data_IF_103841307287
#
_entry.id   IF_103841307287
#
_cell.length_a   1.000
_cell.length_b   1.000
_cell.length_c   1.000
_cell.angle_alpha   90.00
_cell.angle_beta   90.00
_cell.angle_gamma   90.00
#
_symmetry.space_group_name_H-M   'P 1'
#
loop_
_entity.id
_entity.type
_entity.pdbx_description
1 polymer ?
#
# COMPACT_ATOMS: atom_id res chain seq x y z
N UNK A 1 8.85 0.31 29.92
CA UNK A 1 8.33 1.72 30.17
C UNK A 1 7.15 1.51 30.46
N UNK A 2 6.31 1.27 31.25
CA UNK A 2 5.27 1.30 31.78
C UNK A 2 4.19 2.73 32.13
N UNK A 3 3.80 3.44 31.16
CA UNK A 3 3.05 4.74 31.83
C UNK A 3 1.80 4.57 32.14
N UNK A 4 1.74 4.25 34.09
CA UNK A 4 0.65 4.08 34.76
C UNK A 4 0.06 5.62 34.73
N UNK A 5 -1.07 6.01 34.02
CA UNK A 5 -1.74 7.34 34.17
C UNK A 5 -2.96 7.37 35.49
N UNK A 6 -3.03 7.82 36.27
CA UNK A 6 -3.71 7.73 37.45
C UNK A 6 -4.64 8.42 36.71
N UNK A 7 -5.86 7.20 36.35
CA UNK A 7 -7.54 7.29 36.22
C UNK A 7 -7.90 8.08 37.42
N UNK A 8 -8.27 9.54 37.57
CA UNK A 8 -9.16 9.87 38.65
C UNK A 8 -10.37 9.96 38.87
N UNK A 9 -11.44 9.15 39.44
CA UNK A 9 -12.65 8.39 39.53
C UNK A 9 -13.35 9.70 38.93
N UNK A 10 -13.32 10.56 39.22
CA UNK A 10 -13.54 11.81 38.64
C UNK A 10 -13.96 12.07 36.97
N UNK A 11 -12.61 12.06 36.49
CA UNK A 11 -12.23 12.31 35.08
C UNK A 11 -13.54 11.58 34.12
N UNK A 12 -13.62 10.34 34.76
CA UNK A 12 -14.58 9.30 34.11
C UNK A 12 -15.96 9.56 33.93
N UNK A 13 -16.23 10.24 35.19
CA UNK A 13 -17.68 10.35 35.45
C UNK A 13 -18.28 11.78 34.10
N UNK A 14 -17.20 12.29 33.95
CA UNK A 14 -17.46 13.89 32.96
C UNK A 14 -17.42 12.82 31.59
N UNK A 15 -16.58 11.98 30.97
CA UNK A 15 -16.70 11.74 29.77
C UNK A 15 -17.95 10.66 29.81
N UNK A 16 -18.09 10.13 30.68
CA UNK A 16 -19.30 9.31 30.71
C UNK A 16 -21.06 10.28 30.23
N UNK A 17 -20.74 11.28 30.86
CA UNK A 17 -22.01 12.13 30.90
C UNK A 17 -21.95 12.58 29.20
N UNK A 18 -21.24 13.04 29.06
CA UNK A 18 -20.67 13.78 27.89
C UNK A 18 -21.05 12.56 26.66
N UNK A 19 -20.63 11.64 26.82
CA UNK A 19 -21.32 10.52 25.70
C UNK A 19 -22.81 9.98 25.84
N UNK A 20 -23.78 10.06 27.01
CA UNK A 20 -25.18 9.82 26.94
C UNK A 20 -25.47 11.08 26.21
N UNK A 21 -25.24 12.26 26.52
CA UNK A 21 -25.71 13.42 25.52
C UNK A 21 -25.65 13.89 23.99
N UNK A 22 -24.62 13.27 23.59
CA UNK A 22 -24.62 12.93 22.27
C UNK A 22 -25.15 11.78 21.51
N UNK A 23 -25.39 10.93 21.96
CA UNK A 23 -26.18 9.77 21.37
C UNK A 23 -27.36 9.90 21.10
N UNK A 24 -28.70 10.87 21.17
CA UNK A 24 -29.92 11.09 20.54
C UNK A 24 -30.25 11.84 19.33
N UNK A 25 -28.96 11.95 18.43
CA UNK A 25 -29.31 12.33 17.55
C UNK A 25 -29.04 11.16 16.34
N UNK A 26 -30.44 10.49 16.16
CA UNK A 26 -30.13 9.42 15.33
C UNK A 26 -31.62 10.16 13.91
N UNK A 27 -30.57 10.11 13.37
CA UNK A 27 -31.26 10.54 11.85
C UNK A 27 -32.34 9.89 11.44
N UNK A 28 -33.76 9.77 11.22
CA UNK A 28 -34.46 9.11 11.09
C UNK A 28 -34.69 8.20 9.80
N UNK A 29 -34.93 6.81 9.67
CA UNK A 29 -34.53 5.95 8.79
C UNK A 29 -35.04 6.65 7.02
N UNK A 30 -34.54 6.55 5.93
CA UNK A 30 -34.98 6.88 4.92
C UNK A 30 -35.28 5.41 4.71
N UNK A 31 -36.77 5.99 3.91
CA UNK A 31 -37.49 5.19 3.28
C UNK A 31 -36.59 4.77 1.69
N UNK A 32 -36.20 3.39 1.04
CA UNK A 32 -35.56 3.46 0.20
C UNK A 32 -36.79 3.02 -0.90
N UNK A 33 -37.11 3.99 -2.10
CA UNK A 33 -37.92 3.58 -3.45
C UNK A 33 -37.37 2.38 -4.63
N UNK A 34 -38.01 1.13 -4.36
CA UNK A 34 -37.35 0.02 -5.17
C UNK A 34 -37.76 0.47 -6.63
N UNK A 35 -36.60 0.53 -7.36
CA UNK A 35 -36.73 0.81 -9.04
C UNK A 35 -35.67 0.10 -9.74
N UNK A 36 -36.71 -1.24 -10.42
CA UNK A 36 -35.93 -2.40 -11.27
C UNK A 36 -34.56 -2.09 -11.66
N UNK A 37 -34.08 -3.48 -11.90
CA UNK A 37 -32.87 -3.87 -12.57
C UNK A 37 -32.89 -4.00 -14.32
N UNK A 38 -32.29 -3.70 -14.97
CA UNK A 38 -31.62 -3.94 -15.76
C UNK A 38 -30.31 -4.73 -15.94
N UNK A 39 -29.96 -6.45 -15.96
CA UNK A 39 -28.97 -7.50 -16.77
C UNK A 39 -29.60 -7.35 -18.67
N UNK A 40 -28.26 -8.15 -18.73
CA UNK A 40 -27.12 -8.16 -19.11
C UNK A 40 -26.11 -8.46 -19.57
N UNK A 41 -25.38 -8.36 -19.67
CA UNK A 41 -24.26 -9.59 -21.06
C UNK A 41 -22.91 -9.72 -20.92
N UNK A 42 -22.78 -11.00 -21.32
CA UNK A 42 -21.07 -11.44 -20.98
C UNK A 42 -20.43 -11.17 -22.49
N UNK A 43 -19.29 -11.07 -22.75
CA UNK A 43 -18.09 -11.79 -23.73
C UNK A 43 -16.58 -11.54 -23.38
N UNK A 44 -15.83 -11.37 -23.51
CA UNK A 44 -15.55 -13.08 -24.33
C UNK A 44 -13.79 -13.19 -24.13
N UNK A 45 -13.47 -14.62 -23.60
CA UNK A 45 -12.50 -14.98 -24.02
C UNK A 45 -11.40 -14.64 -24.95
N UNK A 46 -10.30 -14.77 -24.58
CA UNK A 46 -9.07 -14.79 -25.82
C UNK A 46 -7.56 -14.73 -25.45
N UNK A 47 -7.29 -15.90 -25.04
CA UNK A 47 -5.81 -16.50 -24.88
C UNK A 47 -4.74 -15.90 -25.77
N UNK A 48 -3.41 -15.57 -26.05
CA UNK A 48 -2.68 -16.01 -27.04
C UNK A 48 -1.43 -16.29 -26.32
N UNK A 49 -1.22 -17.92 -27.00
CA UNK A 49 0.19 -18.40 -27.40
C UNK A 49 1.16 -17.94 -26.26
N UNK A 50 1.71 -19.18 -25.84
CA UNK A 50 3.01 -19.34 -25.49
C UNK A 50 4.19 -19.11 -26.80
N UNK A 51 5.69 -18.83 -26.59
CA UNK A 51 6.82 -19.19 -27.35
C UNK A 51 8.05 -19.20 -26.67
N UNK A 52 8.31 -20.03 -27.19
CA UNK A 52 9.72 -20.52 -26.76
C UNK A 52 11.00 -20.34 -26.99
N UNK A 53 12.32 -19.99 -26.78
CA UNK A 53 13.58 -19.93 -27.38
C UNK A 53 14.53 -20.83 -26.77
N UNK A 54 15.36 -21.29 -27.16
CA UNK A 54 15.95 -22.59 -26.60
C UNK A 54 17.48 -21.94 -27.20
N UNK A 55 18.46 -21.51 -26.20
CA UNK A 55 19.96 -21.76 -26.09
C UNK A 55 20.57 -21.91 -24.54
N UNK A 56 21.32 -22.72 -24.19
CA UNK A 56 22.88 -23.32 -24.52
C UNK A 56 24.08 -22.56 -24.45
N UNK A 57 24.60 -22.75 -23.29
CA UNK A 57 26.19 -23.16 -22.88
C UNK A 57 26.96 -22.11 -22.91
N UNK A 58 27.53 -21.29 -22.03
CA UNK A 58 29.16 -21.88 -21.91
C UNK A 58 29.57 -21.26 -20.86
N UNK A 59 29.94 -21.87 -19.91
CA UNK A 59 30.80 -21.85 -18.25
C UNK A 59 32.22 -21.55 -19.10
N UNK A 60 32.91 -20.08 -18.50
CA UNK A 60 34.08 -19.99 -18.69
C UNK A 60 34.44 -19.04 -17.59
N UNK A 61 34.80 -19.35 -16.72
CA UNK A 61 35.31 -18.07 -15.66
C UNK A 61 36.84 -17.54 -16.12
N UNK A 62 36.73 -16.53 -15.26
CA UNK A 62 38.01 -15.33 -15.21
C UNK A 62 38.09 -14.30 -14.22
N UNK A 63 38.18 -13.98 -13.59
CA UNK A 63 38.56 -12.56 -12.20
C UNK A 63 39.19 -11.76 -12.82
N UNK A 64 38.51 -10.84 -13.14
CA UNK A 64 38.88 -9.05 -13.03
C UNK A 64 37.95 -8.00 -12.64
N UNK A 65 38.69 -7.02 -11.72
CA UNK A 65 38.28 -6.10 -11.27
C UNK A 65 36.72 -5.26 -12.07
N UNK A 66 35.76 -5.15 -10.89
CA UNK A 66 34.60 -4.38 -10.81
C UNK A 66 34.64 -2.81 -11.34
N UNK A 67 34.14 -2.83 -12.85
CA UNK A 67 33.33 -1.69 -13.21
C UNK A 67 31.53 -1.76 -13.41
N UNK A 68 31.42 -1.03 -12.73
CA UNK A 68 30.02 -1.07 -12.64
C UNK A 68 29.18 -0.92 -14.15
N UNK A 69 29.18 -2.29 -14.66
CA UNK A 69 28.54 -2.24 -15.38
C UNK A 69 26.57 -2.42 -15.55
N UNK A 70 26.54 -1.18 -16.00
CA UNK A 70 24.93 -0.83 -15.98
C UNK A 70 24.37 -2.07 -16.52
N UNK A 71 23.51 -2.66 -15.82
CA UNK A 71 22.96 -3.85 -16.23
C UNK A 71 21.13 -2.93 -16.76
N UNK A 72 21.23 -3.39 -17.95
CA UNK A 72 19.81 -2.71 -18.52
C UNK A 72 19.06 -3.31 -18.33
N UNK A 73 17.93 -2.52 -17.63
CA UNK A 73 16.82 -3.23 -16.71
C UNK A 73 15.95 -3.94 -17.10
N UNK A 74 16.14 -5.06 -17.54
CA UNK A 74 14.98 -6.20 -18.07
C UNK A 74 14.08 -6.02 -17.25
N UNK A 75 12.63 -5.27 -17.76
CA UNK A 75 11.26 -4.71 -17.15
C UNK A 75 11.21 -5.73 -16.40
N UNK A 76 11.18 -5.98 -14.80
CA UNK A 76 11.15 -7.33 -14.37
C UNK A 76 9.52 -7.28 -14.36
N UNK A 77 9.20 -8.52 -14.63
CA UNK A 77 8.27 -9.35 -14.63
C UNK A 77 7.75 -10.00 -13.85
N UNK A 78 6.62 -9.42 -12.96
CA UNK A 78 5.89 -11.01 -11.98
C UNK A 78 6.10 -9.81 -10.71
N UNK A 79 5.80 -10.49 -9.85
CA UNK A 79 6.40 -9.91 -8.18
C UNK A 79 7.76 -9.32 -7.68
N UNK A 80 8.53 -9.79 -8.37
CA UNK A 80 9.63 -9.19 -8.45
C UNK A 80 9.93 -8.05 -8.84
N UNK A 81 9.40 -7.09 -9.53
CA UNK A 81 9.34 -5.61 -9.78
C UNK A 81 8.67 -5.23 -8.81
N UNK A 82 7.74 -5.47 -7.52
CA UNK A 82 7.74 -4.53 -6.18
C UNK A 82 8.65 -4.89 -5.50
N UNK A 83 9.76 -5.72 -5.44
CA UNK A 83 10.43 -5.91 -4.52
C UNK A 83 12.04 -5.18 -4.35
N UNK A 84 11.93 -4.82 -2.90
CA UNK A 84 13.11 -4.07 -2.32
C UNK A 84 12.95 -2.66 -1.81
N UNK A 85 13.97 -1.51 -1.55
CA UNK A 85 13.41 -0.47 -0.87
C UNK A 85 13.01 0.51 -1.81
N UNK A 86 12.00 1.55 -1.26
CA UNK A 86 11.68 2.52 -1.73
C UNK A 86 11.23 3.46 -0.88
N UNK A 87 11.70 4.72 -1.11
CA UNK A 87 11.77 5.84 -0.55
C UNK A 87 11.03 7.16 -0.86
N UNK A 88 9.89 8.33 0.40
CA UNK A 88 9.23 9.10 -0.65
C UNK A 88 8.69 10.01 0.71
N UNK A 89 8.24 11.49 0.01
CA UNK A 89 7.62 11.98 1.32
C UNK A 89 6.38 12.03 0.52
N UNK A 90 5.39 11.97 1.50
CA UNK A 90 3.85 11.71 0.92
C UNK A 90 3.04 12.85 2.23
N UNK A 91 2.19 13.49 1.58
CA UNK A 91 1.08 14.66 2.16
C UNK A 91 0.12 13.69 2.70
N UNK A 92 0.20 13.94 4.03
CA UNK A 92 -1.19 13.17 4.68
C UNK A 92 -2.20 14.46 5.84
N UNK A 93 -2.11 15.44 4.84
CA UNK A 93 -3.40 16.48 5.18
C UNK A 93 -2.70 17.34 6.37
N UNK A 94 -3.40 16.86 7.68
CA UNK A 94 -3.36 17.67 9.05
C UNK A 94 -2.04 17.00 9.52
N UNK A 95 -1.32 16.13 8.92
CA UNK A 95 0.09 15.74 9.35
C UNK A 95 1.38 15.99 8.57
N UNK A 96 0.98 16.95 7.44
CA UNK A 96 2.05 17.11 6.58
C UNK A 96 2.45 16.31 6.11
N UNK A 97 4.10 16.46 5.25
CA UNK A 97 4.38 15.89 4.92
C UNK A 97 5.19 14.34 5.46
N UNK A 98 5.23 13.83 5.18
CA UNK A 98 5.45 11.95 5.90
C UNK A 98 6.87 11.74 5.37
N UNK A 99 7.82 11.72 5.51
CA UNK A 99 9.02 10.46 4.89
C UNK A 99 8.74 9.18 5.27
N UNK A 100 8.53 8.07 4.32
CA UNK A 100 8.45 7.17 4.73
C UNK A 100 9.04 5.75 3.44
N UNK A 101 9.74 4.72 3.84
CA UNK A 101 10.62 3.87 3.34
C UNK A 101 9.93 2.68 3.40
N UNK A 102 9.51 1.99 2.47
CA UNK A 102 8.83 0.79 2.16
C UNK A 102 10.13 -0.32 1.77
N UNK A 103 9.95 -1.58 2.57
CA UNK A 103 10.49 -2.65 1.95
C UNK A 103 9.39 -3.66 1.78
N UNK A 104 10.06 -3.90 0.34
CA UNK A 104 8.73 -5.05 0.17
C UNK A 104 9.68 -6.36 -0.30
N UNK A 105 9.00 -7.36 0.21
CA UNK A 105 9.70 -8.51 -0.04
C UNK A 105 9.76 -9.29 -1.87
N UNK A 106 10.42 -10.28 -1.53
CA UNK A 106 10.79 -10.26 -2.41
C UNK A 106 9.37 -11.26 -3.67
N UNK A 107 8.62 -11.33 -2.43
CA UNK A 107 6.85 -12.59 -3.50
C UNK A 107 6.22 -11.74 -3.44
N UNK A 108 6.42 -10.16 -2.87
CA UNK A 108 5.48 -9.02 -2.83
C UNK A 108 4.23 -9.61 -1.69
N UNK A 109 4.45 -10.10 -0.79
CA UNK A 109 3.40 -10.78 0.05
C UNK A 109 3.28 -10.04 1.32
N UNK A 110 4.45 -9.01 1.65
CA UNK A 110 4.56 -8.19 2.65
C UNK A 110 4.96 -7.03 2.30
N UNK A 111 5.11 -5.95 2.95
CA UNK A 111 5.42 -4.14 3.09
C UNK A 111 5.85 -4.26 4.64
N UNK A 112 6.92 -3.83 4.68
CA UNK A 112 7.36 -2.58 5.53
C UNK A 112 7.73 -1.34 5.52
N UNK A 113 6.96 -1.01 6.23
CA UNK A 113 6.96 0.60 6.22
C UNK A 113 7.72 1.33 7.18
N UNK A 114 8.67 1.90 7.37
CA UNK A 114 9.15 2.74 7.91
C UNK A 114 8.69 4.22 8.08
N UNK A 115 8.50 4.87 9.12
CA UNK A 115 8.50 6.13 9.51
C UNK A 115 9.11 6.69 10.29
N UNK A 116 8.87 8.29 11.02
CA UNK A 116 9.29 9.08 12.10
C UNK A 116 8.40 8.06 13.46
N UNK A 117 7.16 7.51 13.31
CA UNK A 117 6.44 6.90 14.42
C UNK A 117 7.17 5.60 14.34
N UNK A 118 7.76 4.92 13.59
CA UNK A 118 7.88 3.25 13.77
C UNK A 118 8.24 2.92 12.51
N UNK A 119 8.27 1.49 12.96
CA UNK A 119 8.22 0.18 11.34
C UNK A 119 6.93 -0.87 11.91
N UNK A 120 6.69 -1.07 10.97
CA UNK A 120 5.45 -2.03 11.08
C UNK A 120 5.51 -2.47 9.40
N UNK A 121 5.02 -4.07 9.72
CA UNK A 121 4.49 -4.86 8.71
C UNK A 121 3.06 -5.53 7.65
N UNK A 122 2.63 -5.06 7.08
CA UNK A 122 1.31 -5.19 6.78
C UNK A 122 1.80 -6.53 5.19
N UNK A 123 0.20 -7.43 5.65
CA UNK A 123 0.37 -8.02 4.20
C UNK A 123 -0.40 -7.37 3.69
N UNK A 124 0.43 -7.99 1.95
CA UNK A 124 0.09 -6.98 0.75
C UNK A 124 -0.37 -8.16 -0.49
N UNK A 125 -1.67 -7.53 -1.05
CA UNK A 125 -1.50 -8.25 -2.13
C UNK A 125 -1.34 -7.41 -3.82
N UNK A 126 -1.09 -8.29 -4.43
CA UNK A 126 -0.65 -7.93 -5.99
C UNK A 126 -1.94 -8.02 -7.15
N UNK A 127 -2.51 -7.39 -7.61
CA UNK A 127 -3.81 -6.88 -8.57
C UNK A 127 -2.97 -6.43 -9.98
N UNK A 128 -2.31 -7.55 -10.75
CA UNK A 128 -1.56 -7.19 -11.93
C UNK A 128 -0.41 -6.10 -11.86
N UNK A 129 -0.54 -4.98 -12.03
CA UNK A 129 0.72 -4.02 -12.15
C UNK A 129 0.64 -3.29 -10.46
N UNK A 130 -0.24 -3.68 -9.73
CA UNK A 130 -0.66 -2.27 -8.58
C UNK A 130 -0.76 -3.36 -7.28
N UNK A 131 0.54 -2.96 -6.38
CA UNK A 131 -0.09 -3.92 -5.02
C UNK A 131 -0.82 -3.11 -3.86
N UNK A 132 -1.28 -3.57 -3.16
CA UNK A 132 -2.18 -3.29 -2.39
C UNK A 132 -2.26 -3.54 -0.80
N UNK A 133 -2.10 -2.92 0.04
CA UNK A 133 -2.11 -3.05 1.49
C UNK A 133 -2.95 -2.10 2.32
N UNK A 134 -3.52 -2.41 3.72
CA UNK A 134 -4.44 -1.43 4.03
C UNK A 134 -2.72 -1.50 5.90
N UNK A 135 -2.97 -0.55 6.22
CA UNK A 135 -2.67 0.45 7.56
C UNK A 135 -3.18 1.28 8.70
N UNK A 136 -2.89 2.15 9.67
CA UNK A 136 -3.66 2.24 10.89
C UNK A 136 -3.97 1.33 11.45
N UNK A 137 -4.77 1.52 12.70
CA UNK A 137 -5.22 1.05 14.33
C UNK A 137 -6.10 0.04 13.73
N UNK A 138 -7.28 0.40 12.66
CA UNK A 138 -8.43 -0.04 12.69
C UNK A 138 -8.41 -0.99 10.65
N UNK A 139 -6.84 -0.39 10.31
CA UNK A 139 -6.75 -0.58 8.67
C UNK A 139 -7.75 0.08 7.54
N UNK A 140 -7.75 1.54 8.29
CA UNK A 140 -8.36 2.64 7.69
C UNK A 140 -7.84 3.17 6.59
N UNK A 141 -6.63 2.89 5.94
CA UNK A 141 -5.92 3.32 5.64
C UNK A 141 -5.31 2.45 4.41
N UNK A 142 -6.36 2.97 3.00
CA UNK A 142 -5.70 1.79 1.76
C UNK A 142 -4.43 2.66 1.08
N UNK A 143 -3.51 2.05 0.93
CA UNK A 143 -2.85 2.17 0.25
C UNK A 143 -2.08 1.54 -1.26
N UNK A 144 -1.86 2.31 -2.19
CA UNK A 144 -1.94 1.92 -3.32
C UNK A 144 -0.48 1.86 -4.09
N UNK A 145 0.38 0.64 -4.28
CA UNK A 145 1.69 1.16 -5.05
C UNK A 145 1.92 0.59 -6.37
N UNK A 146 2.23 1.63 -7.01
CA UNK A 146 1.97 1.02 -8.75
C UNK A 146 3.69 1.56 -9.26
N UNK A 147 4.56 0.88 -9.94
CA UNK A 147 5.65 0.87 -9.94
C UNK A 147 5.61 1.18 -11.61
N UNK A 148 6.59 2.28 -12.14
CA UNK A 148 6.33 2.82 -13.10
C UNK A 148 7.55 1.89 -14.05
N UNK A 149 7.16 2.09 -15.47
CA UNK A 149 8.14 1.34 -16.17
C UNK A 149 9.25 1.25 -16.22
N UNK A 150 9.68 2.63 -15.42
CA UNK A 150 11.53 2.46 -15.61
C UNK A 150 12.30 1.66 -14.78
N UNK A 151 11.28 0.95 -13.86
CA UNK A 151 12.24 0.03 -12.52
C UNK A 151 12.43 1.20 -11.45
N UNK A 152 12.98 2.19 -11.26
CA UNK A 152 13.22 3.12 -10.45
C UNK A 152 12.25 4.07 -9.83
N UNK A 153 11.31 4.27 -10.02
CA UNK A 153 10.22 5.15 -9.73
C UNK A 153 8.81 4.45 -9.20
N UNK A 154 7.95 4.80 -8.57
CA UNK A 154 6.56 3.77 -8.09
C UNK A 154 5.95 5.35 -7.63
N UNK A 155 4.47 5.00 -8.31
CA UNK A 155 3.49 6.24 -7.57
C UNK A 155 2.84 5.21 -6.23
N UNK A 156 2.67 5.95 -5.41
CA UNK A 156 2.38 5.61 -4.17
C UNK A 156 0.99 6.64 -3.79
N UNK A 157 0.08 5.86 -3.70
CA UNK A 157 -1.29 6.56 -3.28
C UNK A 157 -1.83 6.12 -1.73
N UNK A 158 -2.03 6.96 -0.51
CA UNK A 158 -2.71 6.57 0.82
C UNK A 158 -4.08 7.27 0.97
N UNK A 159 -4.88 6.15 1.19
CA UNK A 159 -6.91 6.39 1.10
C UNK A 159 -7.41 6.16 2.10
N UNK A 160 -7.52 7.71 2.94
CA UNK A 160 -7.82 7.14 4.64
C UNK A 160 -9.68 7.69 4.62
N UNK A 161 -10.30 6.45 5.05
CA UNK A 161 -11.70 6.76 5.62
C UNK A 161 -12.23 7.96 5.84
N UNK A 162 -11.20 8.71 6.80
CA UNK A 162 -11.53 10.11 7.12
C UNK A 162 -10.85 11.18 6.04
N UNK A 163 -11.16 10.90 4.34
CA UNK A 163 -11.02 12.02 3.68
C UNK A 163 -9.91 12.72 3.27
N UNK A 164 -8.62 12.11 4.27
CA UNK A 164 -7.18 12.42 4.03
C UNK A 164 -6.54 11.53 3.00
N UNK A 165 -6.31 12.38 1.54
CA UNK A 165 -5.28 11.34 0.41
C UNK A 165 -4.51 11.81 -0.15
N UNK A 166 -3.43 11.10 0.34
CA UNK A 166 -2.24 11.40 -0.02
C UNK A 166 -1.67 10.66 -1.38
N UNK A 167 -0.22 11.13 -2.33
CA UNK A 167 0.28 10.72 -3.25
C UNK A 167 1.09 11.25 -3.25
N UNK A 168 2.44 10.33 -3.79
CA UNK A 168 3.68 10.72 -3.79
C UNK A 168 4.28 9.87 -4.87
N UNK A 169 5.83 10.46 -5.40
CA UNK A 169 6.41 9.08 -6.09
C UNK A 169 7.49 8.56 -5.04
N UNK A 170 7.81 7.04 -5.44
CA UNK A 170 8.46 7.08 -4.62
C UNK A 170 10.20 6.71 -5.51
N UNK A 171 11.15 6.54 -4.77
CA UNK A 171 12.56 5.93 -5.76
C UNK A 171 12.93 5.22 -5.10
N UNK A 172 13.43 3.71 -5.87
CA UNK A 172 13.88 2.65 -5.30
C UNK A 172 15.23 3.14 -4.76
N UNK A 173 16.16 2.38 -4.27
CA UNK A 173 17.18 2.79 -3.04
C UNK A 173 18.28 1.62 -3.43
#
# INVERSE_FOLDING_TARGET
MRISLPINRRTCFLIATLLVVTAHHVPAPIVEEEKPTPAPASKEESKPKKTRPKSKSVETGSRAKSLSKSSQTLSLQGPARFAGTWSGMINQGVLGDIAISLIINATGTSVQETSKIGTFAYPAAIGGNTMTWKSGWLSEIGWTFTPNNDGKTAVVTATSAFGVNGSATFQRR
#
